data_IF_286253706092
#
_entry.id   IF_286253706092
#
_cell.length_a   1.000
_cell.length_b   1.000
_cell.length_c   1.000
_cell.angle_alpha   90.00
_cell.angle_beta   90.00
_cell.angle_gamma   90.00
#
_symmetry.space_group_name_H-M   'P 1'
#
loop_
_entity.id
_entity.type
_entity.pdbx_description
1 polymer ?
#
# COMPACT_ATOMS: atom_id res chain seq x y z
N UNK A 1 -9.21 41.05 11.81
CA UNK A 1 -8.57 39.95 11.04
C UNK A 1 -9.38 38.51 10.92
N UNK A 2 -9.94 37.71 9.63
CA UNK A 2 -10.31 37.27 9.75
C UNK A 2 -9.33 35.79 10.10
N UNK A 3 -10.26 35.47 10.88
CA UNK A 3 -9.26 33.96 11.97
C UNK A 3 -9.24 33.11 10.74
N UNK A 4 -8.55 32.44 10.34
CA UNK A 4 -8.53 31.35 9.17
C UNK A 4 -8.77 30.11 9.98
N UNK A 5 -9.51 29.44 9.61
CA UNK A 5 -9.79 28.46 9.99
C UNK A 5 -8.76 27.16 9.72
N UNK A 6 -7.96 26.72 10.95
CA UNK A 6 -7.14 25.78 10.89
C UNK A 6 -7.86 24.00 10.42
N UNK A 7 -7.61 23.82 9.06
CA UNK A 7 -7.51 22.61 8.44
C UNK A 7 -6.69 21.73 8.27
N UNK A 8 -6.87 20.48 8.88
CA UNK A 8 -6.92 19.19 8.88
C UNK A 8 -6.62 18.67 7.87
N UNK A 9 -4.91 18.20 7.45
CA UNK A 9 -4.95 17.24 6.27
C UNK A 9 -4.54 16.20 6.17
N UNK A 10 -4.72 14.99 6.03
CA UNK A 10 -4.78 13.51 5.97
C UNK A 10 -3.57 13.05 5.73
N UNK A 11 -2.35 12.19 4.95
CA UNK A 11 -1.75 11.47 4.12
C UNK A 11 -1.95 9.99 4.87
N UNK A 12 -1.96 9.04 4.23
CA UNK A 12 -1.60 7.78 4.47
C UNK A 12 -0.40 7.02 3.51
N UNK A 13 0.44 7.08 4.71
CA UNK A 13 1.92 6.67 3.59
C UNK A 13 2.59 5.72 4.23
N UNK A 14 4.00 5.54 3.40
CA UNK A 14 5.04 4.31 3.61
C UNK A 14 6.42 5.12 3.49
N UNK A 15 6.52 6.12 2.92
CA UNK A 15 7.89 6.96 2.95
C UNK A 15 8.84 5.95 3.27
N UNK A 16 9.04 4.90 1.69
CA UNK A 16 10.28 3.53 1.89
C UNK A 16 11.01 3.73 0.79
N UNK A 17 11.57 4.62 0.63
CA UNK A 17 12.25 6.01 1.83
C UNK A 17 11.36 7.32 1.65
N UNK A 18 11.55 8.39 2.36
CA UNK A 18 10.60 9.42 2.04
C UNK A 18 11.48 10.38 1.07
N UNK A 19 11.35 10.91 -0.02
CA UNK A 19 11.30 11.33 -1.07
C UNK A 19 10.79 12.29 -1.77
N UNK A 20 11.64 12.69 -2.78
CA UNK A 20 11.40 14.59 -3.49
C UNK A 20 9.73 13.96 -3.84
N UNK A 21 9.11 12.98 -4.52
CA UNK A 21 7.81 13.09 -4.94
C UNK A 21 6.51 13.03 -3.38
N UNK A 22 7.88 12.84 -2.16
CA UNK A 22 6.33 13.38 -0.91
C UNK A 22 6.81 14.56 -0.47
N UNK A 23 7.43 15.18 -0.66
CA UNK A 23 8.01 16.37 -0.36
C UNK A 23 6.95 17.40 -1.70
N UNK A 24 7.12 16.88 -2.35
CA UNK A 24 6.05 17.62 -3.53
C UNK A 24 4.93 17.62 -3.12
N UNK A 25 4.33 16.33 -2.57
CA UNK A 25 2.94 16.12 -2.06
C UNK A 25 2.54 17.72 -0.61
N UNK A 26 3.96 17.57 0.24
CA UNK A 26 3.43 18.22 1.16
C UNK A 26 4.20 19.64 1.02
N UNK A 27 4.81 20.23 -0.21
CA UNK A 27 4.42 21.34 -0.75
C UNK A 27 3.33 21.58 -1.18
N UNK A 28 2.76 20.35 -1.97
CA UNK A 28 1.61 21.26 -2.80
C UNK A 28 0.45 21.60 -1.98
N UNK A 29 0.15 20.66 -0.74
CA UNK A 29 -0.67 20.83 0.57
C UNK A 29 -0.57 22.24 1.05
N UNK A 30 0.66 22.97 1.84
CA UNK A 30 0.88 24.20 1.86
C UNK A 30 0.50 25.37 0.92
N UNK A 31 0.72 24.94 -0.40
CA UNK A 31 0.41 25.91 -1.49
C UNK A 31 -1.12 26.18 -1.46
N UNK A 32 -2.09 25.12 -1.57
CA UNK A 32 -3.29 25.04 -1.71
C UNK A 32 -3.68 25.11 -0.91
N UNK A 33 -3.57 24.79 0.29
CA UNK A 33 -4.72 24.77 1.44
C UNK A 33 -3.91 25.41 2.98
N UNK A 34 -3.67 27.24 2.65
CA UNK A 34 -3.39 27.52 3.62
C UNK A 34 -4.15 27.04 5.49
N UNK A 35 -2.76 27.10 6.01
CA UNK A 35 -2.66 26.93 7.31
C UNK A 35 -3.54 26.05 7.90
N UNK A 36 -3.07 24.62 6.58
CA UNK A 36 -3.05 23.02 6.54
C UNK A 36 -2.23 22.46 7.61
N UNK A 37 -2.82 21.71 8.72
CA UNK A 37 -2.05 21.16 9.97
C UNK A 37 -1.97 19.22 9.28
N UNK A 38 -0.95 18.89 8.75
CA UNK A 38 -0.44 17.68 8.11
C UNK A 38 -0.47 16.29 9.02
N UNK A 39 -1.43 15.39 8.83
CA UNK A 39 -1.44 14.15 10.31
C UNK A 39 -0.87 12.91 8.74
N UNK A 40 0.29 12.32 9.35
CA UNK A 40 0.42 10.97 8.10
C UNK A 40 -0.12 10.27 9.48
N UNK A 41 -0.53 9.27 8.88
CA UNK A 41 -0.89 7.83 9.20
C UNK A 41 0.24 7.06 8.22
N UNK A 42 0.98 6.73 9.07
CA UNK A 42 2.60 6.07 8.25
C UNK A 42 2.62 4.61 8.58
N UNK A 43 3.24 3.72 7.55
CA UNK A 43 3.20 2.08 8.29
C UNK A 43 4.67 2.23 9.14
N UNK A 44 4.57 1.39 9.71
CA UNK A 44 5.19 1.22 11.24
C UNK A 44 7.15 0.25 10.30
N UNK A 45 6.69 -1.36 10.78
CA UNK A 45 8.26 -2.09 10.17
C UNK A 45 7.63 -2.18 8.41
N UNK A 46 6.81 -2.79 8.51
CA UNK A 46 6.32 -3.30 7.29
C UNK A 46 5.54 -2.50 6.34
N UNK A 47 5.60 -3.06 4.64
CA UNK A 47 4.40 -2.56 3.82
C UNK A 47 3.58 -3.31 3.41
N UNK A 48 2.57 -2.42 2.70
CA UNK A 48 0.91 -3.44 2.40
C UNK A 48 1.90 -3.76 0.74
N UNK A 49 2.78 -4.03 0.30
CA UNK A 49 3.05 -4.78 -0.11
C UNK A 49 4.26 -6.45 0.00
N UNK A 50 4.21 -6.11 1.82
CA UNK A 50 4.80 -7.57 2.11
C UNK A 50 6.37 -7.25 2.24
N UNK A 51 6.93 -5.72 2.32
CA UNK A 51 8.55 -5.94 2.43
C UNK A 51 8.62 -5.13 3.93
N UNK A 52 9.92 -5.23 4.25
CA UNK A 52 10.71 -4.36 5.41
C UNK A 52 10.59 -3.19 4.88
N UNK A 53 10.47 -2.49 5.69
CA UNK A 53 11.01 -0.49 5.61
C UNK A 53 12.43 -0.39 5.62
N UNK A 54 12.98 0.00 4.68
CA UNK A 54 14.47 0.64 4.35
C UNK A 54 15.14 1.42 5.51
N UNK A 55 14.43 2.00 6.65
CA UNK A 55 14.79 2.55 7.70
C UNK A 55 13.48 2.93 8.53
N UNK A 56 13.97 2.96 9.89
CA UNK A 56 12.77 3.09 11.00
C UNK A 56 12.00 4.03 11.07
N UNK A 57 10.54 3.36 11.53
CA UNK A 57 9.77 4.58 12.05
C UNK A 57 9.95 5.60 12.40
N UNK A 58 10.80 5.72 13.44
CA UNK A 58 11.67 6.98 13.72
C UNK A 58 12.50 7.78 12.84
N UNK A 59 12.69 7.49 12.52
CA UNK A 59 13.71 7.96 11.04
C UNK A 59 12.65 8.19 9.82
N UNK A 60 11.94 7.33 9.74
CA UNK A 60 10.74 8.66 8.76
C UNK A 60 10.28 8.95 9.52
N UNK A 61 9.64 9.32 10.43
CA UNK A 61 8.91 9.87 11.42
C UNK A 61 9.53 11.54 11.31
N UNK A 62 11.19 11.34 12.02
CA UNK A 62 11.72 12.48 11.87
C UNK A 62 11.97 13.48 10.56
N UNK A 63 11.97 12.69 9.52
CA UNK A 63 12.39 13.55 8.18
C UNK A 63 10.74 13.72 7.61
N UNK A 64 9.77 13.43 7.60
CA UNK A 64 8.37 13.47 7.94
C UNK A 64 8.23 14.94 8.49
N UNK A 65 8.39 15.13 9.41
CA UNK A 65 8.31 16.31 10.64
C UNK A 65 8.99 17.46 10.04
N UNK A 66 10.64 17.40 9.55
CA UNK A 66 11.76 18.38 9.38
C UNK A 66 10.61 19.00 7.82
N UNK A 67 10.44 18.40 6.92
CA UNK A 67 9.43 18.75 5.67
C UNK A 67 8.05 19.38 5.97
N UNK A 68 7.77 19.49 7.17
CA UNK A 68 6.57 20.56 7.66
C UNK A 68 5.02 18.95 7.93
N UNK A 69 5.41 17.96 8.30
CA UNK A 69 4.16 17.35 8.89
C UNK A 69 4.08 17.50 10.32
N UNK A 70 2.98 17.99 10.21
CA UNK A 70 3.01 18.31 11.80
C UNK A 70 2.77 17.04 13.07
N UNK A 71 1.77 16.10 12.27
CA UNK A 71 1.92 14.61 13.37
C UNK A 71 1.91 13.54 12.10
N UNK A 72 3.12 12.68 12.82
CA UNK A 72 2.73 11.41 12.39
C UNK A 72 2.50 10.16 13.41
N UNK A 73 1.38 9.13 12.95
CA UNK A 73 0.67 8.39 13.59
C UNK A 73 1.33 7.04 13.00
N UNK A 74 1.23 6.12 14.08
CA UNK A 74 1.46 4.68 13.64
C UNK A 74 0.30 4.07 13.01
N UNK A 75 0.20 3.30 11.99
CA UNK A 75 -0.22 2.00 11.56
C UNK A 75 0.01 1.08 11.84
N UNK A 76 -0.87 -0.05 12.54
CA UNK A 76 -0.49 -1.15 12.98
C UNK A 76 -0.53 -2.18 12.27
N UNK A 77 1.45 -2.94 12.12
CA UNK A 77 1.35 -3.78 10.80
C UNK A 77 0.33 -4.95 10.69
N UNK A 78 -0.01 -4.95 11.47
CA UNK A 78 -1.48 -6.12 11.22
C UNK A 78 -2.71 -5.87 10.17
N UNK A 79 -2.45 -4.64 10.28
CA UNK A 79 -3.30 -4.12 9.28
C UNK A 79 -3.01 -3.73 8.00
N UNK A 80 -1.45 -3.05 8.15
CA UNK A 80 -0.53 -2.63 6.90
C UNK A 80 -0.70 -3.92 6.25
N UNK A 81 -0.27 -5.15 6.74
CA UNK A 81 0.07 -6.34 6.15
C UNK A 81 -1.07 -6.78 5.37
N UNK A 82 -2.11 -6.16 4.55
CA UNK A 82 -3.54 -6.76 4.26
C UNK A 82 -3.39 -6.19 3.02
N UNK A 83 -4.67 -6.80 2.02
CA UNK A 83 -4.90 -5.93 1.11
C UNK A 83 -5.77 -4.74 0.73
N UNK A 84 -5.40 -3.77 -0.30
CA UNK A 84 -5.63 -2.67 -0.68
C UNK A 84 -6.71 -1.72 0.19
N UNK A 85 -8.02 -2.65 0.16
CA UNK A 85 -9.11 -2.28 0.72
C UNK A 85 -8.92 -1.88 2.54
N UNK A 86 -8.14 -2.90 3.01
CA UNK A 86 -8.21 -3.10 4.41
C UNK A 86 -6.84 -2.41 4.82
N UNK A 87 -6.11 -2.10 4.19
CA UNK A 87 -5.04 -1.16 4.33
C UNK A 87 -5.98 0.56 4.36
N UNK A 88 -6.54 0.91 3.29
CA UNK A 88 -7.18 1.67 3.12
C UNK A 88 -8.01 2.47 4.59
N UNK A 89 -9.09 1.32 4.40
CA UNK A 89 -10.17 1.33 5.60
C UNK A 89 -9.04 1.53 7.06
N UNK A 90 -7.97 1.04 7.08
CA UNK A 90 -7.30 1.38 8.62
C UNK A 90 -6.66 3.07 8.39
N UNK A 91 -6.31 3.18 7.16
CA UNK A 91 -5.81 4.33 7.40
C UNK A 91 -6.65 5.67 7.31
N UNK A 92 -8.08 5.64 6.64
CA UNK A 92 -8.92 6.06 6.97
C UNK A 92 -9.82 6.36 8.46
N UNK A 93 -9.82 4.78 8.82
CA UNK A 93 -10.60 5.11 9.84
C UNK A 93 -9.61 5.95 11.12
N UNK A 94 -8.25 5.59 10.92
CA UNK A 94 -7.42 6.39 12.07
C UNK A 94 -6.98 7.84 12.29
N UNK A 95 -7.61 8.32 10.55
CA UNK A 95 -7.43 9.58 10.00
C UNK A 95 -8.64 10.44 10.22
N UNK A 96 -9.99 9.59 10.48
CA UNK A 96 -11.19 10.01 10.83
C UNK A 96 -10.83 10.52 12.27
N UNK A 97 -10.66 9.16 13.09
CA UNK A 97 -10.48 9.81 14.80
C UNK A 97 -9.76 11.19 14.74
N UNK A 98 -9.07 11.45 13.88
CA UNK A 98 -8.50 13.10 14.51
C UNK A 98 -8.87 14.31 13.56
N UNK A 99 -10.34 14.13 13.57
CA UNK A 99 -11.35 15.05 12.41
C UNK A 99 -10.35 15.75 11.26
N UNK A 100 -10.22 14.87 10.51
CA UNK A 100 -9.01 15.50 9.29
C UNK A 100 -10.51 16.39 8.03
N UNK A 101 -10.42 17.37 7.55
CA UNK A 101 -11.03 17.73 6.15
C UNK A 101 -10.69 17.24 5.63
N UNK A 102 -9.61 17.16 5.02
CA UNK A 102 -8.96 16.51 3.45
C UNK A 102 -8.51 15.19 3.55
N UNK A 103 -8.25 14.16 3.14
CA UNK A 103 -7.64 13.34 2.64
C UNK A 103 -6.66 13.65 1.37
N UNK A 104 -5.17 14.01 1.42
CA UNK A 104 -4.35 13.86 0.44
C UNK A 104 -3.90 12.58 0.14
N UNK A 105 -4.20 12.19 -1.28
CA UNK A 105 -3.07 10.79 -1.96
C UNK A 105 -2.91 11.39 -3.10
N UNK A 106 -1.39 10.54 -4.30
CA UNK A 106 -1.19 10.70 -5.32
C UNK A 106 -2.31 9.78 -5.98
N UNK A 107 -2.39 10.26 -7.21
CA UNK A 107 -2.73 8.89 -8.12
C UNK A 107 -1.94 9.31 -9.63
N UNK A 108 -2.04 8.03 -10.50
CA UNK A 108 -1.83 7.86 -11.39
C UNK A 108 -2.63 8.81 -12.68
N UNK A 109 -4.13 8.88 -12.32
CA UNK A 109 -5.30 9.19 -13.58
C UNK A 109 -5.62 10.96 -12.67
N UNK A 110 -5.48 11.49 -11.52
CA UNK A 110 -6.04 12.51 -10.85
C UNK A 110 -7.44 12.90 -10.90
N UNK A 111 -8.10 12.19 -11.13
CA UNK A 111 -9.47 12.31 -11.66
C UNK A 111 -10.41 11.82 -10.11
N UNK A 112 -10.55 12.34 -9.28
CA UNK A 112 -11.15 12.19 -7.92
C UNK A 112 -12.76 12.41 -8.21
N UNK A 113 -12.89 12.82 -9.23
CA UNK A 113 -14.44 13.04 -9.38
C UNK A 113 -15.21 11.33 -9.75
N UNK A 114 -14.05 10.67 -10.84
CA UNK A 114 -14.33 9.69 -11.59
C UNK A 114 -14.17 8.61 -10.04
N UNK A 115 -12.91 8.24 -9.45
CA UNK A 115 -13.28 7.76 -8.04
C UNK A 115 -14.10 7.76 -7.32
N UNK A 116 -15.15 8.75 -6.94
CA UNK A 116 -16.38 9.39 -6.21
C UNK A 116 -17.41 8.30 -6.98
N UNK A 117 -17.78 8.80 -8.12
CA UNK A 117 -18.71 8.12 -9.24
C UNK A 117 -18.32 6.73 -9.18
N UNK A 118 -17.73 5.81 -9.51
CA UNK A 118 -17.50 4.86 -9.10
C UNK A 118 -17.70 4.12 -7.82
N UNK A 119 -16.71 4.89 -6.79
CA UNK A 119 -17.17 4.43 -5.21
C UNK A 119 -18.70 4.51 -4.47
N UNK A 120 -19.89 5.66 -5.25
CA UNK A 120 -20.88 6.02 -5.04
C UNK A 120 -21.29 4.96 -5.91
N UNK A 121 -21.65 4.64 -7.35
CA UNK A 121 -22.08 3.18 -8.20
C UNK A 121 -22.07 1.62 -7.27
N UNK A 122 -20.59 1.40 -6.86
CA UNK A 122 -20.31 0.25 -6.03
C UNK A 122 -21.09 0.05 -4.63
N UNK A 123 -21.49 1.62 -3.45
CA UNK A 123 -22.17 1.61 -2.68
C UNK A 123 -23.77 1.18 -3.11
N UNK A 124 -24.13 1.87 -3.93
CA UNK A 124 -25.37 1.44 -4.39
C UNK A 124 -25.73 0.04 -4.83
N UNK A 125 -25.10 -0.60 -5.92
CA UNK A 125 -24.98 -1.48 -6.61
C UNK A 125 -24.11 -2.66 -5.53
N UNK A 126 -24.13 -2.58 -4.54
CA UNK A 126 -23.16 -3.10 -3.67
C UNK A 126 -22.65 -5.06 -3.87
N UNK A 127 -24.48 -5.44 -3.90
CA UNK A 127 -24.72 -7.03 -4.16
C UNK A 127 -23.94 -7.54 -5.26
N UNK A 128 -24.48 -6.65 -6.76
CA UNK A 128 -24.37 -7.02 -8.17
C UNK A 128 -23.07 -6.99 -7.77
N UNK A 129 -22.07 -5.84 -7.52
CA UNK A 129 -20.76 -5.78 -7.73
C UNK A 129 -19.79 -7.05 -6.80
N UNK A 130 -20.66 -7.10 -5.89
CA UNK A 130 -19.49 -8.69 -5.38
C UNK A 130 -20.11 -9.86 -5.75
N UNK A 131 -21.17 -10.03 -6.73
CA UNK A 131 -21.93 -11.04 -7.16
C UNK A 131 -20.71 -11.19 -8.34
N UNK A 132 -20.53 -10.03 -9.05
CA UNK A 132 -19.65 -10.21 -9.92
C UNK A 132 -18.26 -10.00 -10.23
N UNK A 133 -17.73 -9.55 -8.70
CA UNK A 133 -16.32 -9.88 -8.31
C UNK A 133 -16.28 -11.97 -8.27
N UNK A 134 -16.75 -12.55 -7.79
CA UNK A 134 -17.05 -13.72 -7.65
C UNK A 134 -17.18 -14.55 -8.79
N UNK A 135 -17.91 -13.96 -9.77
CA UNK A 135 -18.25 -14.34 -10.91
C UNK A 135 -16.92 -14.65 -11.66
N UNK A 136 -15.91 -12.75 -11.99
CA UNK A 136 -15.02 -13.23 -12.67
C UNK A 136 -13.53 -13.81 -11.74
N UNK A 137 -13.57 -13.71 -10.67
CA UNK A 137 -12.73 -14.76 -9.36
C UNK A 137 -12.97 -15.99 -10.41
N UNK A 138 -13.86 -16.63 -10.62
CA UNK A 138 -14.15 -18.00 -10.77
C UNK A 138 -13.79 -18.48 -12.61
N UNK A 139 -14.25 -16.96 -13.41
CA UNK A 139 -14.13 -17.25 -14.79
C UNK A 139 -12.86 -16.71 -15.34
N UNK A 140 -11.69 -18.23 -15.41
CA UNK A 140 -10.70 -18.12 -15.75
C UNK A 140 -9.47 -17.66 -14.55
N UNK A 141 -9.96 -18.14 -13.22
CA UNK A 141 -9.11 -18.00 -12.39
C UNK A 141 -8.49 -17.03 -11.92
N UNK A 142 -8.90 -15.69 -12.48
CA UNK A 142 -8.20 -13.96 -11.90
C UNK A 142 -7.88 -13.68 -10.93
N UNK A 143 -7.29 -12.94 -10.54
CA UNK A 143 -6.43 -12.30 -8.95
C UNK A 143 -8.07 -11.32 -8.48
N UNK A 144 -8.30 -11.07 -7.39
CA UNK A 144 -9.07 -10.27 -6.87
C UNK A 144 -9.24 -8.83 -7.58
N UNK A 145 -7.91 -8.07 -7.44
CA UNK A 145 -7.71 -6.92 -8.03
C UNK A 145 -8.41 -6.73 -9.51
N UNK A 146 -8.27 -8.04 -10.30
CA UNK A 146 -8.78 -8.28 -11.61
C UNK A 146 -9.75 -7.85 -11.84
N UNK A 147 -10.57 -9.18 -10.87
CA UNK A 147 -11.46 -9.83 -10.91
C UNK A 147 -12.97 -8.09 -10.20
N UNK A 148 -12.00 -7.29 -9.73
CA UNK A 148 -12.42 -6.15 -9.29
C UNK A 148 -12.82 -5.22 -10.04
N UNK A 149 -11.77 -4.49 -10.53
CA UNK A 149 -11.35 -4.15 -12.13
C UNK A 149 -12.59 -4.64 -13.15
N UNK A 150 -12.62 -6.04 -13.24
CA UNK A 150 -13.72 -6.74 -14.71
C UNK A 150 -14.73 -6.40 -14.14
N UNK A 151 -15.53 -6.08 -12.55
CA UNK A 151 -16.88 -6.08 -12.35
C UNK A 151 -17.50 -4.34 -12.11
N UNK A 152 -15.98 -3.48 -12.19
CA UNK A 152 -16.02 -2.09 -12.22
C UNK A 152 -16.47 -2.01 -13.62
N UNK A 153 -15.70 -2.70 -14.61
CA UNK A 153 -15.72 -2.25 -16.09
C UNK A 153 -17.19 -2.56 -16.82
N UNK A 154 -17.71 -3.79 -15.98
CA UNK A 154 -19.13 -4.47 -16.74
C UNK A 154 -20.42 -3.45 -15.55
N UNK A 155 -20.07 -2.94 -14.70
CA UNK A 155 -21.01 -1.41 -14.15
C UNK A 155 -21.22 -0.03 -14.57
N UNK A 156 -19.69 0.38 -15.23
CA UNK A 156 -19.53 1.65 -15.26
C UNK A 156 -18.90 2.12 -16.77
N UNK A 157 -18.67 1.18 -17.47
CA UNK A 157 -17.28 1.08 -18.44
C UNK A 157 -16.28 1.76 -18.29
N UNK A 158 -15.58 1.70 -16.90
CA UNK A 158 -14.53 2.66 -16.82
C UNK A 158 -13.29 1.33 -15.78
N UNK A 159 -11.81 2.12 -16.60
CA UNK A 159 -11.14 0.81 -16.11
C UNK A 159 -9.74 1.37 -14.98
N UNK A 160 -9.78 0.99 -14.19
CA UNK A 160 -8.66 1.48 -12.92
C UNK A 160 -7.85 0.45 -13.04
N UNK A 161 -6.45 0.67 -13.33
CA UNK A 161 -5.60 -0.68 -13.20
C UNK A 161 -4.34 -0.24 -12.54
N UNK A 162 -4.21 1.31 -12.33
CA UNK A 162 -2.84 1.61 -12.06
C UNK A 162 -2.85 1.74 -10.48
N UNK A 163 -1.52 1.36 -9.42
CA UNK A 163 -1.52 0.92 -8.24
C UNK A 163 -2.08 1.94 -6.99
N UNK A 164 -1.55 3.30 -7.91
CA UNK A 164 -2.20 4.15 -6.79
C UNK A 164 -3.90 4.79 -7.22
N UNK A 165 -4.14 5.00 -7.97
CA UNK A 165 -5.24 4.72 -8.37
C UNK A 165 -6.61 3.94 -7.92
N UNK A 166 -6.19 2.97 -8.14
CA UNK A 166 -6.81 1.51 -6.97
C UNK A 166 -6.58 1.89 -5.63
N UNK A 167 -5.31 2.59 -5.11
CA UNK A 167 -5.56 3.12 -3.83
C UNK A 167 -6.45 4.25 -3.07
N UNK A 168 -5.90 5.06 -4.16
CA UNK A 168 -7.23 6.02 -4.00
C UNK A 168 -8.89 5.75 -3.99
N UNK A 169 -9.25 5.31 -4.73
CA UNK A 169 -10.60 4.51 -5.12
C UNK A 169 -10.74 3.52 -4.03
N UNK A 170 -9.93 3.12 -2.97
CA UNK A 170 -10.50 2.10 -1.89
C UNK A 170 -10.13 3.41 -0.56
N UNK A 171 -9.33 4.02 -0.81
CA UNK A 171 -9.72 5.41 0.30
C UNK A 171 -11.10 6.46 -0.12
N UNK A 172 -11.66 6.58 -1.06
CA UNK A 172 -12.80 7.07 -1.42
C UNK A 172 -14.13 6.21 -1.34
N UNK A 173 -14.25 4.89 -1.21
CA UNK A 173 -14.68 3.88 -0.99
C UNK A 173 -15.23 3.96 0.39
N UNK A 174 -13.80 3.87 1.37
CA UNK A 174 -14.03 3.92 2.89
C UNK A 174 -14.85 4.97 3.09
N UNK A 175 -14.42 6.23 2.42
CA UNK A 175 -15.06 7.75 3.40
C UNK A 175 -16.51 7.56 3.27
N UNK A 176 -17.21 7.25 1.48
CA UNK A 176 -18.42 6.78 1.55
C UNK A 176 -19.19 5.98 1.73
N UNK A 177 -18.73 4.95 2.42
CA UNK A 177 -19.22 3.63 3.15
C UNK A 177 -19.40 3.77 4.14
N UNK A 178 -18.70 5.16 4.52
CA UNK A 178 -18.80 5.17 6.16
C UNK A 178 -19.64 6.32 6.40
N UNK A 179 -19.97 7.13 5.43
CA UNK A 179 -20.22 8.35 5.24
C UNK A 179 -19.08 9.64 5.87
N UNK A 180 -18.33 9.68 6.08
CA UNK A 180 -17.53 10.81 6.63
C UNK A 180 -17.20 11.73 5.86
N UNK A 181 -17.40 12.62 6.72
CA UNK A 181 -17.35 14.40 6.34
C UNK A 181 -15.30 14.42 6.13
N UNK A 182 -15.13 13.93 5.05
CA UNK A 182 -13.80 13.61 4.82
C UNK A 182 -13.98 14.18 2.71
N UNK A 183 -13.48 15.19 3.14
CA UNK A 183 -13.32 15.43 1.06
C UNK A 183 -11.66 14.91 0.91
N UNK A 184 -11.97 13.81 -0.10
CA UNK A 184 -10.52 13.38 -0.81
C UNK A 184 -9.81 14.32 -1.75
N UNK A 185 -8.97 14.55 -2.12
CA UNK A 185 -7.93 15.51 -3.15
C UNK A 185 -6.81 14.26 -3.29
N UNK A 186 -7.14 14.15 -4.68
CA UNK A 186 -6.42 13.55 -5.73
C UNK A 186 -5.02 14.57 -6.03
N UNK A 187 -3.63 13.97 -6.36
CA UNK A 187 -2.42 14.89 -6.99
C UNK A 187 -2.12 14.40 -7.92
N UNK A 188 -1.65 15.27 -9.45
CA UNK A 188 -0.65 14.17 -10.19
C UNK A 188 0.27 13.61 -9.95
N UNK A 189 0.68 12.59 -9.73
CA UNK A 189 2.27 11.86 -9.55
C UNK A 189 3.07 12.31 -10.96
N UNK A 190 4.22 13.02 -10.00
CA UNK A 190 5.44 13.36 -11.07
C UNK A 190 6.07 12.05 -11.72
N UNK A 191 5.39 11.31 -11.21
CA UNK A 191 6.41 9.65 -11.79
C UNK A 191 5.19 8.55 -11.48
N UNK A 192 4.75 7.92 -12.21
CA UNK A 192 4.55 6.64 -12.24
C UNK A 192 5.15 5.54 -11.32
N UNK A 193 4.10 4.46 -10.96
CA UNK A 193 4.80 3.62 -10.26
C UNK A 193 5.36 2.40 -11.05
N UNK A 194 6.75 2.22 -10.85
CA UNK A 194 7.36 1.23 -10.88
C UNK A 194 8.51 1.76 -12.92
N UNK A 195 8.30 3.47 -12.68
CA UNK A 195 9.12 3.08 -13.97
C UNK A 195 10.60 3.16 -13.33
N UNK A 196 11.62 2.80 -14.71
CA UNK A 196 12.92 2.69 -14.16
C UNK A 196 13.57 3.95 -15.00
N UNK A 197 12.83 4.62 -15.45
CA UNK A 197 12.82 5.97 -15.46
C UNK A 197 12.76 7.29 -14.93
N UNK A 198 14.49 7.87 -14.24
CA UNK A 198 14.32 8.86 -14.28
C UNK A 198 13.83 10.31 -14.51
N UNK A 199 12.92 10.79 -13.82
CA UNK A 199 12.87 12.35 -14.30
C UNK A 199 13.13 13.67 -13.49
N UNK A 200 14.64 14.15 -14.21
CA UNK A 200 14.51 15.48 -13.28
C UNK A 200 15.25 14.42 -11.47
N UNK A 201 14.52 15.07 -10.64
CA UNK A 201 15.14 15.42 -8.92
C UNK A 201 13.79 13.92 -8.49
N UNK A 202 13.24 13.74 -9.68
CA UNK A 202 12.28 12.05 -9.38
C UNK A 202 12.61 11.06 -9.25
N UNK A 203 12.09 9.93 -8.32
CA UNK A 203 12.62 8.28 -8.81
C UNK A 203 11.54 7.54 -8.06
N UNK A 204 11.29 6.44 -8.92
CA UNK A 204 10.23 5.99 -7.93
C UNK A 204 10.95 5.01 -6.12
N UNK A 205 10.41 5.01 -5.38
CA UNK A 205 10.65 4.34 -4.11
C UNK A 205 11.48 2.85 -4.57
N UNK A 206 10.32 2.21 -4.96
CA UNK A 206 10.97 0.92 -5.62
C UNK A 206 12.62 0.71 -6.45
N UNK A 207 13.01 1.96 -6.91
CA UNK A 207 14.33 2.21 -7.39
C UNK A 207 15.31 2.64 -6.47
N UNK A 208 14.45 3.48 -5.44
CA UNK A 208 15.97 4.01 -4.15
C UNK A 208 15.97 3.01 -3.41
N UNK A 209 15.50 2.17 -3.43
CA UNK A 209 15.64 0.79 -2.83
C UNK A 209 16.63 0.03 -3.65
N UNK A 210 16.45 -0.12 -4.44
CA UNK A 210 17.47 -0.53 -5.49
C UNK A 210 19.15 -0.36 -5.48
N UNK A 211 18.93 0.57 -5.70
CA UNK A 211 19.82 2.22 -5.09
C UNK A 211 21.01 1.66 -4.31
N UNK A 212 20.01 1.88 -3.35
CA UNK A 212 20.08 1.48 -1.69
C UNK A 212 20.98 0.20 -1.77
N UNK A 213 20.51 -1.21 -2.67
CA UNK A 213 20.92 -2.28 -2.23
C UNK A 213 22.48 -2.28 -2.87
N UNK A 214 22.50 -1.53 -4.21
CA UNK A 214 23.83 -1.73 -4.62
C UNK A 214 24.73 -0.26 -4.34
N UNK A 215 24.57 -0.09 -3.30
CA UNK A 215 25.47 1.17 -2.07
C UNK A 215 25.58 2.63 -2.89
N UNK A 216 24.58 2.61 -3.87
CA UNK A 216 24.89 3.83 -4.84
C UNK A 216 23.92 5.37 -3.97
N UNK A 217 24.33 6.20 -4.13
CA UNK A 217 24.22 7.04 -3.74
C UNK A 217 22.31 7.66 -4.26
N UNK A 218 21.30 8.00 -3.18
CA UNK A 218 20.11 8.30 -3.71
C UNK A 218 19.75 10.14 -3.19
N UNK A 219 20.96 10.77 -2.51
CA UNK A 219 20.47 12.46 -2.56
C UNK A 219 20.23 13.51 -3.15
N UNK A 220 20.28 12.96 -4.50
CA UNK A 220 19.34 13.88 -5.71
C UNK A 220 18.05 13.72 -5.57
N UNK A 221 17.05 12.41 -4.74
CA UNK A 221 16.08 12.04 -5.16
C UNK A 221 15.35 11.85 -3.32
N UNK A 222 16.40 12.06 -2.50
CA UNK A 222 15.86 11.42 -1.26
C UNK A 222 17.28 12.40 0.08
N UNK A 223 16.18 13.27 1.01
CA UNK A 223 16.81 13.95 1.95
C UNK A 223 17.47 12.56 2.95
N UNK A 224 16.82 11.81 2.86
CA UNK A 224 17.44 10.73 3.42
C UNK A 224 18.49 10.13 3.91
N UNK A 225 19.74 10.30 4.95
CA UNK A 225 20.53 9.58 4.71
C UNK A 225 20.17 8.10 5.38
N UNK A 226 20.08 7.58 4.56
CA UNK A 226 20.15 5.77 4.58
C UNK A 226 21.51 4.36 3.93
N UNK A 227 22.09 4.17 4.91
CA UNK A 227 23.06 2.95 4.68
C UNK A 227 22.39 1.56 4.55
N UNK A 228 22.19 0.74 3.68
CA UNK A 228 21.89 -0.29 3.47
C UNK A 228 21.76 -1.48 4.41
N UNK A 229 20.80 -1.79 4.69
CA UNK A 229 21.24 -2.64 6.13
C UNK A 229 20.54 -4.39 5.34
N UNK A 230 21.15 -4.80 5.30
CA UNK A 230 20.48 -7.00 4.77
C UNK A 230 19.97 -7.15 6.08
N UNK A 231 19.65 -6.77 7.02
CA UNK A 231 18.64 -6.86 8.39
C UNK A 231 17.53 -6.73 7.72
N UNK A 232 17.26 -5.60 6.64
CA UNK A 232 15.88 -4.75 6.49
C UNK A 232 15.50 -5.06 5.19
N UNK A 233 16.45 -5.96 4.41
CA UNK A 233 15.89 -6.74 3.42
C UNK A 233 14.95 -8.26 3.54
N UNK A 234 13.62 -8.10 3.20
CA UNK A 234 12.73 -9.41 3.34
C UNK A 234 13.63 -10.70 2.79
N UNK A 235 14.39 -10.62 1.99
CA UNK A 235 14.73 -11.50 1.30
C UNK A 235 15.79 -12.55 2.41
N UNK A 236 16.66 -12.15 3.11
CA UNK A 236 17.38 -12.97 4.62
C UNK A 236 16.36 -13.10 6.02
N UNK A 237 15.08 -13.18 5.64
CA UNK A 237 13.90 -13.71 6.65
C UNK A 237 14.00 -15.40 5.80
N UNK A 238 14.15 -15.34 4.63
CA UNK A 238 13.84 -16.95 3.93
C UNK A 238 14.18 -17.95 4.53
N UNK A 239 15.40 -17.72 5.15
CA UNK A 239 15.88 -19.44 5.73
C UNK A 239 15.11 -19.60 7.12
N UNK A 240 14.26 -18.66 8.12
CA UNK A 240 13.70 -19.10 9.24
C UNK A 240 12.22 -19.01 8.61
N UNK A 241 11.76 -18.52 7.62
CA UNK A 241 10.38 -19.07 7.21
C UNK A 241 10.54 -20.50 6.43
N UNK A 242 11.16 -20.54 5.62
CA UNK A 242 11.33 -22.48 5.34
C UNK A 242 11.43 -22.81 6.11
N UNK A 243 12.20 -23.18 7.07
CA UNK A 243 12.62 -23.82 8.52
C UNK A 243 11.61 -23.73 9.21
N UNK A 244 10.42 -22.88 9.67
CA UNK A 244 9.53 -23.00 9.67
C UNK A 244 8.38 -23.54 9.09
N UNK A 245 7.92 -23.22 8.30
CA UNK A 245 7.34 -23.85 6.79
C UNK A 245 6.81 -25.39 6.69
N UNK A 246 8.61 -25.98 6.32
CA UNK A 246 8.82 -27.76 6.69
C UNK A 246 8.63 -28.21 7.94
N UNK A 247 8.44 -27.76 8.93
CA UNK A 247 8.63 -27.99 10.16
C UNK A 247 6.81 -28.51 10.40
N UNK A 248 5.72 -27.53 9.89
CA UNK A 248 4.81 -27.00 10.32
C UNK A 248 3.52 -27.97 9.19
N UNK A 249 2.79 -28.07 9.94
CA UNK A 249 1.34 -29.04 9.23
C UNK A 249 1.08 -28.10 8.21
N UNK A 250 0.24 -28.29 6.62
CA UNK A 250 -0.36 -27.18 6.14
C UNK A 250 -1.90 -27.00 6.78
N UNK A 251 -2.73 -27.56 8.11
CA UNK A 251 -4.02 -27.59 8.33
C UNK A 251 -3.31 -25.97 9.36
N UNK A 252 -2.20 -26.19 10.20
CA UNK A 252 -1.57 -25.30 11.29
C UNK A 252 -0.73 -23.50 10.43
N UNK A 253 -0.57 -23.81 8.86
CA UNK A 253 -0.09 -23.03 8.19
C UNK A 253 -1.70 -21.87 7.72
N UNK A 254 -2.68 -22.92 7.59
CA UNK A 254 -3.85 -22.11 7.14
C UNK A 254 -4.71 -21.46 8.08
N UNK A 255 -3.99 -21.06 9.47
CA UNK A 255 -4.78 -20.73 10.19
C UNK A 255 -4.01 -19.10 10.19
N UNK A 256 -3.21 -18.72 9.66
CA UNK A 256 -2.47 -17.50 9.62
C UNK A 256 -3.24 -16.34 8.19
N UNK A 257 -3.24 -14.97 8.85
CA UNK A 257 -4.10 -14.22 7.68
C UNK A 257 -3.68 -14.44 5.93
N UNK A 258 -4.70 -14.62 5.18
CA UNK A 258 -4.43 -14.50 3.41
C UNK A 258 -3.76 -15.62 3.27
N UNK A 259 -3.65 -17.20 4.18
CA UNK A 259 -3.59 -18.25 3.67
C UNK A 259 -4.91 -18.80 3.54
N UNK A 260 -5.50 -18.88 2.35
CA UNK A 260 -6.93 -18.87 2.25
C UNK A 260 -6.17 -19.87 0.56
N UNK A 261 -7.25 -20.92 0.11
CA UNK A 261 -7.17 -21.71 -1.09
C UNK A 261 -6.15 -22.36 -1.60
N UNK A 262 -5.71 -23.82 -0.75
CA UNK A 262 -4.61 -24.15 -1.07
C UNK A 262 -3.43 -23.23 -1.04
N UNK A 263 -3.04 -21.71 -0.36
CA UNK A 263 -1.91 -20.94 -0.15
C UNK A 263 -0.91 -22.52 0.50
N UNK A 264 -1.18 -22.59 1.67
CA UNK A 264 -0.40 -23.50 2.77
C UNK A 264 0.25 -24.77 1.77
N UNK A 265 -0.37 -25.37 1.34
CA UNK A 265 0.09 -26.22 0.00
C UNK A 265 0.57 -26.00 -0.86
N UNK A 266 0.59 -24.79 -1.15
CA UNK A 266 1.85 -24.07 -2.65
C UNK A 266 2.72 -24.04 -1.73
N UNK A 267 3.03 -23.23 -0.72
CA UNK A 267 4.29 -23.06 0.42
C UNK A 267 4.63 -24.20 1.47
N UNK A 268 4.22 -25.29 1.06
CA UNK A 268 4.73 -26.80 1.64
C UNK A 268 5.67 -27.48 0.75
N UNK A 269 5.12 -27.13 -0.72
CA UNK A 269 5.84 -27.68 -2.01
C UNK A 269 6.68 -26.82 -2.10
N UNK A 270 6.54 -25.50 -2.32
CA UNK A 270 7.45 -24.41 -3.02
C UNK A 270 8.72 -24.20 -1.80
N UNK A 271 8.68 -24.35 -0.46
CA UNK A 271 9.93 -24.23 0.45
C UNK A 271 10.97 -25.27 0.20
N UNK A 272 10.33 -26.46 -0.18
CA UNK A 272 11.16 -27.75 -0.81
C UNK A 272 12.12 -27.75 -2.04
N UNK A 273 11.64 -26.94 -2.99
CA UNK A 273 11.98 -26.79 -4.32
C UNK A 273 12.93 -26.05 -4.29
N UNK A 274 12.52 -24.21 -3.26
CA UNK A 274 13.84 -23.01 -3.80
C UNK A 274 14.28 -22.68 -2.42
N UNK A 275 15.71 -22.19 -2.38
CA UNK A 275 17.02 -22.32 -1.60
C UNK A 275 16.69 -21.00 -1.38
N UNK A 276 15.96 -19.77 -1.98
CA UNK A 276 16.04 -18.62 -1.63
C UNK A 276 14.85 -17.91 -1.70
N UNK A 277 14.57 -16.42 -1.14
CA UNK A 277 13.38 -15.51 -1.44
C UNK A 277 12.84 -15.50 -2.82
N UNK A 278 13.53 -15.26 -3.74
CA UNK A 278 13.09 -14.56 -4.81
C UNK A 278 12.46 -15.62 -6.16
N UNK A 279 13.06 -17.04 -6.07
CA UNK A 279 12.53 -18.12 -6.56
C UNK A 279 11.56 -18.33 -6.16
N UNK A 280 11.68 -18.74 -4.62
CA UNK A 280 10.10 -18.67 -3.78
C UNK A 280 9.06 -18.51 -4.33
N UNK A 281 8.80 -16.89 -3.97
CA UNK A 281 8.07 -16.21 -4.25
C UNK A 281 7.67 -15.41 -5.97
N UNK A 282 8.59 -15.83 -6.65
CA UNK A 282 8.11 -16.35 -8.16
C UNK A 282 7.13 -17.68 -8.36
N UNK A 283 7.88 -18.90 -7.79
CA UNK A 283 7.63 -20.37 -7.57
C UNK A 283 6.15 -20.41 -7.01
N UNK A 284 5.43 -18.95 -6.58
CA UNK A 284 4.24 -18.92 -5.61
C UNK A 284 3.65 -18.05 -6.51
N UNK A 285 3.49 -17.01 -7.63
CA UNK A 285 2.74 -16.18 -8.25
C UNK A 285 2.13 -17.14 -9.67
N UNK A 286 0.74 -16.91 -9.49
CA UNK A 286 0.13 -16.88 -10.18
C UNK A 286 -0.51 -16.31 -11.06
N UNK A 287 -1.85 -16.63 -12.14
CA UNK A 287 -2.61 -15.56 -12.49
C UNK A 287 -3.85 -15.20 -11.05
N UNK A 288 -3.88 -16.15 -10.32
CA UNK A 288 -4.80 -16.38 -9.37
C UNK A 288 -4.34 -15.42 -8.11
N UNK A 289 -2.76 -15.42 -8.01
CA UNK A 289 -2.15 -15.20 -6.53
C UNK A 289 -1.16 -14.05 -7.06
N UNK A 290 -1.41 -12.83 -6.96
CA UNK A 290 -0.38 -11.62 -7.25
C UNK A 290 0.87 -11.67 -6.25
N UNK A 291 1.99 -10.67 -7.42
CA UNK A 291 3.38 -11.02 -6.31
C UNK A 291 2.96 -10.53 -4.88
N UNK A 292 2.19 -9.52 -4.69
CA UNK A 292 1.94 -8.71 -3.57
C UNK A 292 1.33 -9.93 -2.66
N UNK A 293 0.26 -10.39 -3.07
CA UNK A 293 -0.71 -11.36 -2.17
C UNK A 293 0.37 -12.14 -1.17
N UNK A 294 1.11 -13.00 -2.55
CA UNK A 294 2.58 -13.96 -2.18
C UNK A 294 3.07 -13.50 -0.46
N UNK A 295 3.95 -12.09 -1.02
CA UNK A 295 4.68 -11.36 0.03
C UNK A 295 3.56 -11.11 1.15
N UNK A 296 2.70 -10.98 0.75
CA UNK A 296 1.73 -10.69 2.59
C UNK A 296 1.26 -12.14 3.42
N UNK A 297 1.09 -13.37 2.61
CA UNK A 297 0.87 -14.09 2.40
C UNK A 297 2.18 -14.80 3.73
N UNK A 298 3.48 -14.83 2.86
CA UNK A 298 4.95 -15.16 3.59
C UNK A 298 5.15 -14.04 4.44
N UNK A 299 4.66 -13.22 4.92
CA UNK A 299 4.99 -12.20 5.98
C UNK A 299 4.08 -12.05 7.35
N UNK A 300 2.66 -12.89 6.43
CA UNK A 300 2.06 -13.16 7.80
C UNK A 300 2.14 -14.51 8.82
N UNK A 301 2.53 -15.51 7.77
CA UNK A 301 2.94 -16.69 8.12
C UNK A 301 4.63 -16.83 9.04
N UNK A 302 5.45 -15.85 8.39
CA UNK A 302 6.55 -15.57 9.39
C UNK A 302 6.76 -15.27 10.78
N UNK A 303 5.52 -14.10 10.71
CA UNK A 303 5.09 -12.94 12.00
C UNK A 303 3.96 -14.17 13.07
N UNK A 304 3.49 -15.05 12.33
CA UNK A 304 2.64 -15.80 12.63
C UNK A 304 1.27 -14.91 13.28
N UNK A 305 0.70 -14.45 12.55
CA UNK A 305 -0.46 -13.43 12.35
C UNK A 305 -1.64 -14.78 12.09
N UNK A 306 -2.21 -14.71 13.04
CA UNK A 306 -3.56 -15.40 13.19
C UNK A 306 -4.68 -14.71 12.13
N UNK A 307 -5.29 -14.82 11.39
CA UNK A 307 -6.65 -15.04 11.02
C UNK A 307 -7.20 -14.19 12.42
#
# INVERSE_FOLDING_TARGET
>A
MKKYKKKVVGIIAEYNPFHNGHIYQINWIKKHIPNAYIIVAMSNKYTQRGEITCASYYQRKKIAKAYGVNKVIKLNDKDVIQAAHIFAQAGVNLLNKHKIDYLVFGSETNNVELFVKIARTIKENNELYHKLIRQYMKKGANSFPKASNLAIKELLNEDIQMPNDILGLEYIKTIIDNDFNITPISIQRTIAFHSNDVLDEFASATKLREMLKQNQDISQYSPMKIKYNKKRDIAYTYAKFASYVKRTTAKKIAQFKLIDEGIENLFKKQVLLNNNYVDFIEACVSKRYTRSRIQRCYLNVLLRIKK
#
